data_IF_765377710723
#
_entry.id   IF_765377710723
#
_cell.length_a   1.000
_cell.length_b   1.000
_cell.length_c   1.000
_cell.angle_alpha   90.00
_cell.angle_beta   90.00
_cell.angle_gamma   90.00
#
_symmetry.space_group_name_H-M   'P 1'
#
loop_
_entity.id
_entity.type
_entity.pdbx_description
1 polymer ?
#
# COMPACT_ATOMS: atom_id res chain seq x y z
N UNK A 1 -0.14 -16.01 -12.66
CA UNK A 1 -1.87 -15.75 -11.97
C UNK A 1 -1.85 -14.12 -11.49
N UNK A 2 -0.60 -14.08 -10.25
CA UNK A 2 -0.66 -12.63 -9.59
C UNK A 2 -0.31 -11.41 -10.24
N UNK A 3 0.40 -11.86 -11.56
CA UNK A 3 0.54 -10.64 -12.39
C UNK A 3 -0.30 -9.92 -13.30
N UNK A 4 -1.48 -10.94 -13.58
CA UNK A 4 -2.77 -10.91 -13.92
C UNK A 4 -4.11 -9.75 -13.19
N UNK A 5 -3.65 -10.34 -12.03
CA UNK A 5 -4.58 -9.69 -10.64
C UNK A 5 -3.68 -8.42 -10.46
N UNK A 6 -2.67 -8.04 -10.76
CA UNK A 6 -1.76 -6.99 -10.41
C UNK A 6 -2.46 -5.94 -11.24
N UNK A 7 -2.22 -6.16 -12.15
CA UNK A 7 -2.68 -5.59 -13.76
C UNK A 7 -4.25 -5.09 -13.36
N UNK A 8 -4.96 -6.07 -12.90
CA UNK A 8 -6.38 -5.60 -13.69
C UNK A 8 -6.37 -4.57 -12.17
N UNK A 9 -5.80 -4.72 -10.44
CA UNK A 9 -6.02 -4.26 -9.41
C UNK A 9 -5.20 -2.75 -9.43
N UNK A 10 -4.57 -2.29 -10.65
CA UNK A 10 -3.63 -1.09 -10.90
C UNK A 10 -4.28 -0.20 -11.41
N UNK A 11 -5.31 -0.89 -12.05
CA UNK A 11 -6.45 0.05 -13.03
C UNK A 11 -7.21 0.28 -11.90
N UNK A 12 -7.75 0.55 -10.70
CA UNK A 12 -8.33 0.84 -9.82
C UNK A 12 -7.43 2.05 -9.18
N UNK A 13 -5.68 1.26 -8.71
CA UNK A 13 -5.32 2.21 -7.97
C UNK A 13 -4.76 3.51 -8.90
N UNK A 14 -4.72 3.30 -9.95
CA UNK A 14 -4.11 4.55 -10.81
C UNK A 14 -5.28 5.58 -11.16
N UNK A 15 -6.88 5.32 -10.60
CA UNK A 15 -8.02 5.79 -10.88
C UNK A 15 -8.57 6.74 -9.32
N UNK A 16 -8.08 5.74 -8.58
CA UNK A 16 -8.14 6.27 -7.08
C UNK A 16 -7.21 7.03 -6.66
N UNK A 17 -5.58 6.96 -6.36
CA UNK A 17 -4.68 7.33 -5.81
C UNK A 17 -4.28 8.93 -6.49
N UNK A 18 -4.31 10.03 -5.88
CA UNK A 18 -4.38 11.10 -6.46
C UNK A 18 -3.07 11.23 -6.72
N UNK A 19 -3.03 12.62 -7.58
CA UNK A 19 -1.20 12.71 -8.60
C UNK A 19 -0.25 12.88 -7.21
N UNK A 20 -0.58 13.35 -6.05
CA UNK A 20 0.11 13.80 -5.25
C UNK A 20 0.91 12.29 -4.30
N UNK A 21 0.39 11.30 -4.38
CA UNK A 21 0.77 10.39 -4.24
C UNK A 21 1.93 9.90 -5.04
N UNK A 22 3.12 9.53 -4.14
CA UNK A 22 4.47 9.20 -5.10
C UNK A 22 4.47 7.85 -5.00
N UNK A 23 4.52 7.18 -3.37
CA UNK A 23 4.90 5.80 -2.83
C UNK A 23 4.13 4.57 -4.05
N UNK A 24 5.43 3.83 -4.57
CA UNK A 24 4.98 2.68 -5.21
C UNK A 24 3.99 2.99 -6.26
N UNK A 25 3.82 3.69 -6.86
CA UNK A 25 3.75 4.31 -8.09
C UNK A 25 4.54 3.96 -9.50
N UNK A 26 4.03 3.88 -10.60
CA UNK A 26 5.08 3.46 -11.98
C UNK A 26 5.47 4.95 -12.50
N UNK A 27 6.80 4.70 -12.56
CA UNK A 27 7.27 6.11 -13.02
C UNK A 27 7.16 7.25 -12.09
N UNK A 28 7.12 7.26 -10.93
CA UNK A 28 7.62 8.27 -9.99
C UNK A 28 8.31 7.56 -8.69
N UNK A 29 9.36 8.44 -8.40
CA UNK A 29 10.17 7.73 -7.41
C UNK A 29 10.65 8.46 -6.04
N UNK A 30 11.09 8.74 -5.12
CA UNK A 30 11.69 9.55 -3.99
C UNK A 30 12.39 10.87 -4.91
N UNK A 31 13.15 11.02 -6.02
CA UNK A 31 13.59 11.62 -6.08
C UNK A 31 12.35 12.59 -6.74
N UNK A 32 11.45 12.41 -7.86
CA UNK A 32 10.37 13.14 -7.96
C UNK A 32 9.74 14.16 -6.66
N UNK A 33 9.35 13.37 -5.63
CA UNK A 33 9.23 13.85 -4.26
C UNK A 33 10.15 14.60 -3.67
N UNK A 34 11.21 14.54 -3.76
CA UNK A 34 12.58 15.80 -3.23
C UNK A 34 12.28 17.18 -4.06
N UNK A 35 12.24 16.86 -5.69
CA UNK A 35 11.88 17.64 -6.13
C UNK A 35 10.77 18.54 -5.71
N UNK A 36 9.45 17.99 -5.97
CA UNK A 36 8.36 18.60 -5.17
C UNK A 36 8.38 19.61 -4.15
N UNK A 37 9.10 18.86 -3.08
CA UNK A 37 9.22 19.77 -1.47
C UNK A 37 10.12 20.52 -2.15
N UNK A 38 11.47 20.64 -2.83
CA UNK A 38 12.48 22.06 -3.12
C UNK A 38 11.55 23.00 -3.80
N UNK A 39 10.42 22.25 -4.47
CA UNK A 39 9.98 23.80 -5.09
C UNK A 39 8.44 24.30 -4.30
N UNK A 40 8.40 23.57 -3.71
CA UNK A 40 7.26 24.01 -2.39
C UNK A 40 8.06 24.91 -1.46
N UNK A 41 8.90 24.21 -0.98
CA UNK A 41 10.17 25.75 -0.28
C UNK A 41 10.29 26.87 -1.05
N UNK A 42 10.78 26.77 -2.21
CA UNK A 42 11.01 27.77 -3.40
C UNK A 42 9.94 28.82 -3.43
N UNK A 43 8.81 28.42 -3.31
CA UNK A 43 7.38 29.02 -3.78
C UNK A 43 7.48 29.80 -2.61
N UNK A 44 7.60 29.07 -1.52
CA UNK A 44 7.19 29.76 -0.16
C UNK A 44 7.67 31.26 -0.06
N UNK A 45 9.47 30.65 -0.30
CA UNK A 45 10.15 31.92 -0.06
C UNK A 45 9.99 33.07 -1.24
N UNK A 46 9.37 32.58 -2.64
CA UNK A 46 9.36 33.69 -3.44
C UNK A 46 8.05 35.02 -2.92
N UNK A 47 6.70 34.02 -2.42
CA UNK A 47 5.54 34.60 -2.04
C UNK A 47 6.05 35.26 -0.39
N UNK A 48 7.03 35.11 -0.05
CA UNK A 48 7.07 35.23 1.72
C UNK A 48 6.15 34.56 2.29
N UNK A 49 5.86 33.19 2.43
CA UNK A 49 4.72 32.69 3.14
C UNK A 49 5.66 31.88 3.84
N UNK A 50 5.10 31.14 4.64
CA UNK A 50 5.61 30.42 6.03
C UNK A 50 4.86 29.25 5.35
N UNK A 51 6.06 27.97 5.73
CA UNK A 51 5.95 26.40 5.35
C UNK A 51 6.08 25.96 6.46
N UNK A 52 4.94 24.82 6.86
CA UNK A 52 5.17 24.19 8.02
C UNK A 52 5.14 22.27 7.10
N UNK A 53 6.16 21.64 7.26
CA UNK A 53 5.89 20.66 7.00
C UNK A 53 5.71 20.01 8.36
N UNK A 54 5.20 18.38 8.40
CA UNK A 54 5.05 17.29 9.21
C UNK A 54 5.50 15.79 8.51
N UNK A 55 6.19 15.19 9.21
CA UNK A 55 6.83 13.86 8.69
C UNK A 55 5.85 12.80 9.11
N UNK A 56 5.40 11.78 8.45
CA UNK A 56 4.85 10.60 9.26
C UNK A 56 5.15 9.69 9.02
N UNK A 57 6.15 9.02 10.26
CA UNK A 57 6.73 7.74 9.97
C UNK A 57 5.67 6.32 10.48
N UNK A 58 5.11 5.53 9.43
CA UNK A 58 4.01 4.50 9.93
C UNK A 58 5.21 3.08 10.31
N UNK A 59 5.58 2.96 11.74
CA UNK A 59 5.88 1.41 11.84
C UNK A 59 5.68 0.29 11.40
N UNK A 60 6.15 -0.89 10.82
CA UNK A 60 5.83 -1.93 10.10
C UNK A 60 4.23 -1.78 9.22
N UNK A 61 4.09 -1.22 8.02
CA UNK A 61 3.05 -0.64 7.28
C UNK A 61 2.32 -1.59 6.85
N UNK A 62 3.23 -2.73 5.74
CA UNK A 62 2.87 -3.86 5.86
C UNK A 62 2.26 -5.25 6.95
N UNK A 63 2.92 -4.92 8.13
CA UNK A 63 2.85 -6.00 9.08
C UNK A 63 0.74 -5.52 9.61
N UNK A 64 0.60 -4.37 9.40
CA UNK A 64 -0.48 -3.75 10.52
C UNK A 64 -1.91 -3.90 9.57
N UNK A 65 -1.46 -4.31 7.60
CA UNK A 65 -2.88 -3.72 7.08
C UNK A 65 -4.43 -5.31 7.82
N UNK A 66 -5.13 -4.18 8.02
CA UNK A 66 -6.13 -5.66 8.30
C UNK A 66 -6.75 -5.83 7.30
N UNK A 67 -6.57 -6.99 7.08
CA UNK A 67 -7.62 -7.45 6.03
C UNK A 67 -9.68 -7.33 5.50
N UNK A 68 -9.76 -7.50 6.88
CA UNK A 68 -11.47 -7.23 7.03
C UNK A 68 -11.55 -5.60 6.23
N UNK A 69 -11.04 -4.87 6.80
CA UNK A 69 -10.66 -3.33 5.99
C UNK A 69 -10.65 -3.14 5.14
N UNK A 70 -9.18 -3.93 4.23
CA UNK A 70 -8.65 -3.66 2.93
C UNK A 70 -9.89 -4.16 2.16
N UNK A 71 -10.79 -5.20 2.53
CA UNK A 71 -12.13 -5.47 1.80
C UNK A 71 -13.33 -4.53 1.57
N UNK A 72 -13.43 -4.34 2.75
CA UNK A 72 -14.27 -3.00 2.66
C UNK A 72 -14.35 -1.85 1.64
N UNK A 73 -12.97 -1.61 1.74
CA UNK A 73 -11.90 -0.44 1.31
C UNK A 73 -12.41 -0.99 -0.07
N UNK A 74 -12.07 -2.05 -1.17
CA UNK A 74 -11.86 -2.36 -2.34
C UNK A 74 -13.87 -2.14 -2.51
N UNK A 75 -14.51 -2.53 -1.40
CA UNK A 75 -16.04 -2.20 -2.01
C UNK A 75 -16.35 -0.80 -2.56
N UNK A 76 -16.05 -0.21 -1.39
CA UNK A 76 -16.22 1.28 -1.61
C UNK A 76 -15.49 1.86 -2.88
N UNK A 77 -14.28 1.71 -3.24
CA UNK A 77 -13.65 2.25 -4.29
C UNK A 77 -14.20 1.56 -5.95
N UNK A 78 -15.09 0.41 -5.24
CA UNK A 78 -16.10 0.25 -6.65
C UNK A 78 -15.05 -1.06 -7.41
N UNK A 79 -14.12 -1.31 -6.54
CA UNK A 79 -13.57 -2.66 -7.14
C UNK A 79 -14.27 -3.84 -7.20
N UNK A 80 -13.84 -4.48 -8.69
CA UNK A 80 -15.44 -5.75 -8.99
C UNK A 80 -15.23 -6.54 -7.87
N UNK A 81 -16.83 -6.90 -7.56
CA UNK A 81 -16.67 -7.88 -6.40
C UNK A 81 -15.99 -9.28 -7.13
N UNK A 82 -15.92 -9.98 -8.08
CA UNK A 82 -15.09 -11.64 -8.42
C UNK A 82 -13.94 -10.86 -8.10
N UNK A 83 -13.07 -9.49 -8.34
CA UNK A 83 -11.46 -10.02 -8.30
C UNK A 83 -11.30 -9.33 -6.59
N UNK A 84 -12.26 -8.78 -5.97
CA UNK A 84 -11.88 -9.05 -4.71
C UNK A 84 -11.93 -10.39 -3.47
N UNK A 85 -13.28 -11.14 -4.29
CA UNK A 85 -13.45 -12.34 -3.89
C UNK A 85 -12.35 -13.17 -3.74
N UNK A 86 -11.82 -12.83 -5.38
CA UNK A 86 -10.53 -13.96 -5.64
C UNK A 86 -9.26 -13.05 -4.71
N UNK A 87 -8.77 -12.30 -4.82
CA UNK A 87 -7.53 -11.63 -3.60
C UNK A 87 -8.29 -11.94 -2.11
N UNK A 88 -9.01 -12.03 -1.56
CA UNK A 88 -9.22 -12.23 -0.29
C UNK A 88 -9.53 -13.94 -0.45
N UNK A 89 -10.31 -14.65 -1.13
CA UNK A 89 -9.19 -16.19 -1.24
C UNK A 89 -7.67 -16.83 -1.49
N UNK A 90 -7.15 -15.67 -1.45
CA UNK A 90 -5.37 -15.65 -1.84
C UNK A 90 -4.95 -15.37 -0.41
N UNK A 91 -5.38 -14.42 0.33
CA UNK A 91 -5.51 -14.41 2.28
C UNK A 91 -5.74 -15.57 2.54
N UNK A 92 -6.99 -15.52 2.44
CA UNK A 92 -7.86 -16.61 3.52
C UNK A 92 -7.01 -18.11 3.89
N UNK A 93 -6.58 -18.62 5.01
CA UNK A 93 -6.12 -18.83 5.35
C UNK A 93 -4.78 -19.53 5.37
N UNK A 94 -4.24 -18.17 5.34
CA UNK A 94 -2.95 -18.22 5.26
C UNK A 94 -2.01 -18.34 6.15
N UNK A 95 -1.01 -19.34 6.53
CA UNK A 95 -0.69 -20.18 7.50
C UNK A 95 1.29 -19.83 7.13
N UNK A 96 1.90 -19.73 8.07
CA UNK A 96 3.27 -19.50 8.00
C UNK A 96 4.09 -19.56 9.29
N UNK A 97 5.52 -20.51 8.93
CA UNK A 97 6.15 -20.74 10.01
C UNK A 97 7.76 -20.19 9.85
N UNK A 98 8.33 -20.21 10.89
CA UNK A 98 9.46 -19.48 11.08
C UNK A 98 10.68 -20.48 11.19
N UNK A 99 11.54 -20.52 10.84
CA UNK A 99 12.96 -21.61 10.48
C UNK A 99 13.97 -20.76 11.47
N UNK A 100 14.65 -21.43 12.39
CA UNK A 100 15.87 -21.24 13.10
C UNK A 100 16.61 -21.93 13.32
N UNK A 101 17.67 -21.54 13.73
CA UNK A 101 18.97 -22.47 13.54
C UNK A 101 18.64 -24.10 14.64
N UNK A 102 17.70 -23.59 15.25
CA UNK A 102 17.63 -24.90 16.59
C UNK A 102 15.97 -26.01 15.37
N UNK A 103 15.74 -25.62 14.26
CA UNK A 103 14.45 -26.32 13.53
C UNK A 103 13.51 -25.14 13.00
N UNK A 104 12.00 -25.84 12.98
CA UNK A 104 10.87 -25.20 12.33
C UNK A 104 10.25 -25.15 13.31
N UNK A 105 9.79 -23.85 13.63
CA UNK A 105 8.65 -23.89 14.49
C UNK A 105 7.04 -24.33 13.72
N UNK A 106 5.79 -24.38 14.85
CA UNK A 106 4.45 -24.98 14.64
C UNK A 106 4.34 -23.58 13.42
N UNK A 107 3.69 -24.43 12.90
CA UNK A 107 2.69 -23.11 11.50
C UNK A 107 1.28 -22.34 12.35
N UNK A 108 1.45 -21.39 11.75
CA UNK A 108 0.81 -20.54 12.42
C UNK A 108 0.19 -19.63 11.35
N UNK A 109 -1.51 -19.33 11.69
CA UNK A 109 -1.84 -18.43 11.30
C UNK A 109 -1.85 -17.11 10.65
N UNK A 110 -1.89 -16.46 9.87
CA UNK A 110 -1.80 -15.28 8.92
C UNK A 110 -2.83 -13.92 9.40
N UNK A 111 -3.26 -13.55 10.42
CA UNK A 111 -4.89 -12.95 10.57
C UNK A 111 -4.49 -11.47 9.98
N UNK A 112 -3.44 -10.54 9.56
CA UNK A 112 -3.26 -9.53 9.09
C UNK A 112 -2.18 -8.98 8.24
N UNK A 113 -1.97 -8.10 7.63
CA UNK A 113 -0.71 -7.54 6.80
C UNK A 113 -0.78 -8.30 5.65
N UNK A 114 -0.05 -7.53 5.15
CA UNK A 114 0.27 -8.17 3.30
C UNK A 114 1.72 -8.15 3.46
N UNK A 115 1.99 -9.64 2.66
CA UNK A 115 3.06 -10.34 2.13
C UNK A 115 4.37 -9.27 1.62
N UNK A 116 5.38 -9.16 2.29
CA UNK A 116 6.54 -8.16 1.66
C UNK A 116 7.08 -8.91 0.72
N UNK A 117 7.43 -8.15 -0.60
CA UNK A 117 7.92 -9.19 -1.68
C UNK A 117 6.84 -9.38 -2.75
N UNK A 118 5.16 -9.28 -2.15
CA UNK A 118 4.66 -10.05 -2.79
C UNK A 118 4.56 -8.68 -4.07
N UNK A 119 3.93 -8.81 -5.18
CA UNK A 119 3.69 -7.76 -6.41
C UNK A 119 2.22 -7.04 -6.04
N UNK A 120 1.14 -7.69 -5.24
CA UNK A 120 0.09 -7.02 -4.72
C UNK A 120 0.16 -6.48 -4.06
N UNK A 121 1.26 -6.78 -2.79
CA UNK A 121 1.06 -5.37 -1.43
C UNK A 121 1.71 -4.11 -2.07
N UNK A 122 2.05 -3.75 -2.67
CA UNK A 122 2.08 -2.16 -2.49
C UNK A 122 0.98 -1.08 -3.20
N UNK A 123 0.16 -1.94 -3.99
CA UNK A 123 -1.39 -1.84 -4.50
C UNK A 123 -2.07 -1.71 -3.19
N UNK A 124 -2.69 -2.75 -2.33
CA UNK A 124 -3.19 -2.87 -1.28
C UNK A 124 -2.70 -1.95 -0.56
N UNK A 125 -1.04 -1.39 -0.56
CA UNK A 125 -0.85 -0.81 0.81
C UNK A 125 -1.67 0.81 0.79
N UNK A 126 -1.23 1.02 -0.92
CA UNK A 126 -1.63 2.21 -1.36
C UNK A 126 -3.32 2.26 -1.39
N UNK A 127 -3.98 1.61 -1.09
CA UNK A 127 -5.30 1.76 -1.02
C UNK A 127 -6.00 1.83 0.36
N UNK A 128 -5.10 1.16 1.17
CA UNK A 128 -5.53 1.03 2.59
C UNK A 128 -5.14 2.28 2.75
N UNK A 129 -3.60 3.22 2.33
CA UNK A 129 -3.01 4.11 3.41
C UNK A 129 -4.37 5.50 2.96
N UNK A 130 -4.49 5.27 1.82
CA UNK A 130 -5.70 6.49 1.04
C UNK A 130 -6.75 6.40 1.59
N UNK A 131 -6.82 5.55 2.17
CA UNK A 131 -9.28 5.42 3.41
C UNK A 131 -8.05 5.76 4.61
N UNK A 132 -7.10 5.58 5.29
CA UNK A 132 -7.09 5.92 6.21
C UNK A 132 -6.36 7.51 6.91
N UNK A 133 -6.31 7.86 5.94
CA UNK A 133 -5.53 9.01 5.82
C UNK A 133 -6.33 10.65 5.21
#
# INVERSE_FOLDING_TARGET
MLQILHARLQQYVNQELPDVQGGFRKGRGTRDLIVNICWNIEKAREFQKNIYFCFIDYTKVFDCVNHNKLWEIHKEMGIQDHLTYILRNLYAGQETTVRTGHGTMNWFQIGKGVCQGCILSPCFFNLYAEYIM
#
